data_IF_584936560633
#
_entry.id   IF_584936560633
#
_cell.length_a   1.000
_cell.length_b   1.000
_cell.length_c   1.000
_cell.angle_alpha   90.00
_cell.angle_beta   90.00
_cell.angle_gamma   90.00
#
_symmetry.space_group_name_H-M   'P 1'
#
loop_
_entity.id
_entity.type
_entity.pdbx_description
1 polymer ?
#
# COMPACT_ATOMS: atom_id res chain seq x y z
N UNK A 1 0.01 -7.74 22.67
CA UNK A 1 -1.14 -7.78 21.59
C UNK A 1 -0.50 -7.94 20.36
N UNK A 2 -1.91 -8.81 19.52
CA UNK A 2 -1.14 -9.18 18.40
C UNK A 2 -0.89 -8.19 17.41
N UNK A 3 0.80 -8.11 16.95
CA UNK A 3 0.84 -6.88 16.04
C UNK A 3 0.19 -6.93 14.41
N UNK A 4 -1.02 -6.39 14.18
CA UNK A 4 -1.55 -6.25 13.19
C UNK A 4 -0.60 -5.55 12.32
N UNK A 5 -0.73 -6.61 11.19
CA UNK A 5 0.19 -6.60 9.91
C UNK A 5 -0.17 -7.27 8.80
N UNK A 6 0.21 -7.04 7.41
CA UNK A 6 0.01 -7.57 6.42
C UNK A 6 0.17 -8.88 6.13
N UNK A 7 -1.11 -9.90 6.13
CA UNK A 7 -0.66 -10.88 6.07
C UNK A 7 -0.64 -11.52 4.17
N UNK A 8 -1.40 -10.75 3.25
CA UNK A 8 -1.58 -11.09 1.72
C UNK A 8 -2.15 -9.85 1.54
N UNK A 9 -1.55 -9.83 0.01
CA UNK A 9 -1.93 -8.66 -1.02
C UNK A 9 -2.53 -8.91 -2.52
N UNK A 10 -3.72 -8.55 -2.75
CA UNK A 10 -4.58 -9.34 -4.19
C UNK A 10 -4.47 -7.90 -4.91
N UNK A 11 -3.34 -7.72 -5.91
CA UNK A 11 -3.91 -6.54 -6.77
C UNK A 11 -5.26 -6.76 -7.54
N UNK A 12 -5.88 -5.47 -7.24
CA UNK A 12 -7.23 -5.60 -8.35
C UNK A 12 -7.00 -4.83 -9.06
N UNK A 13 -7.66 -3.59 -9.53
CA UNK A 13 -7.49 -2.64 -10.71
C UNK A 13 -6.54 -1.43 -11.16
N UNK A 14 -6.18 -0.56 -11.56
CA UNK A 14 -5.12 0.10 -11.53
C UNK A 14 -4.01 0.08 -9.98
N UNK A 15 -4.64 1.41 -9.12
CA UNK A 15 -3.56 1.37 -8.28
C UNK A 15 -4.37 1.23 -6.53
N UNK A 16 -5.18 0.16 -7.49
CA UNK A 16 -6.04 -0.36 -5.48
C UNK A 16 -5.71 -1.78 -5.22
N UNK A 17 -5.41 -2.07 -4.07
CA UNK A 17 -4.74 -3.23 -3.62
C UNK A 17 -5.83 -3.68 -2.33
N UNK A 18 -6.40 -4.99 -2.57
CA UNK A 18 -6.91 -5.52 -1.55
C UNK A 18 -5.83 -5.89 -0.42
N UNK A 19 -6.03 -5.90 0.99
CA UNK A 19 -5.17 -6.00 1.77
C UNK A 19 -5.53 -7.24 2.87
N UNK A 20 -4.79 -7.97 2.98
CA UNK A 20 -5.89 -9.43 4.26
C UNK A 20 -4.27 -8.92 5.36
N UNK A 21 -5.31 -8.78 6.38
CA UNK A 21 -4.52 -8.44 7.84
C UNK A 21 -4.35 -9.77 8.50
N UNK A 22 -3.50 -9.80 9.37
CA UNK A 22 -3.56 -10.91 10.41
C UNK A 22 -4.62 -11.49 11.19
N UNK A 23 -5.57 -10.24 12.14
CA UNK A 23 -6.79 -10.45 12.40
C UNK A 23 -7.93 -10.90 11.30
N UNK A 24 -7.90 -11.38 10.50
CA UNK A 24 -8.54 -11.49 9.25
C UNK A 24 -9.47 -10.27 8.37
N UNK A 25 -9.12 -9.14 8.78
CA UNK A 25 -9.51 -8.19 7.99
C UNK A 25 -9.10 -8.00 6.67
N UNK A 26 -10.17 -7.19 6.02
CA UNK A 26 -10.02 -7.10 4.46
C UNK A 26 -10.19 -5.68 4.37
N UNK A 27 -9.27 -4.36 3.58
CA UNK A 27 -9.67 -3.69 2.99
C UNK A 27 -9.12 -3.19 1.92
N UNK A 28 -10.01 -2.81 1.24
CA UNK A 28 -9.65 -2.05 -0.58
C UNK A 28 -8.81 -0.58 -0.10
N UNK A 29 -7.49 -0.27 -0.48
CA UNK A 29 -6.90 0.48 -0.57
C UNK A 29 -6.76 1.26 -1.69
N UNK A 30 -7.36 2.26 -2.18
CA UNK A 30 -6.60 3.06 -3.56
C UNK A 30 -5.57 4.04 -2.97
N UNK A 31 -4.53 3.62 -4.04
CA UNK A 31 -3.41 4.48 -3.40
C UNK A 31 -3.17 5.23 -4.30
N UNK A 32 -4.26 5.86 -5.90
CA UNK A 32 -4.39 6.67 -6.75
C UNK A 32 -4.39 7.98 -6.26
N UNK A 33 -5.00 8.09 -5.43
CA UNK A 33 -5.41 9.51 -4.81
C UNK A 33 -3.89 10.25 -3.85
N UNK A 34 -3.67 9.14 -3.57
CA UNK A 34 -1.92 9.36 -2.86
C UNK A 34 -0.88 9.58 -4.20
N UNK A 35 -0.63 9.17 -4.65
CA UNK A 35 0.38 8.66 -6.05
C UNK A 35 -0.01 9.78 -6.91
N UNK A 36 -1.30 10.64 -7.41
CA UNK A 36 -1.14 11.32 -8.41
C UNK A 36 -1.58 12.65 -7.31
N UNK A 37 -1.61 12.56 -6.20
CA UNK A 37 -1.15 14.10 -5.50
C UNK A 37 -0.29 14.50 -4.91
N UNK A 38 0.39 13.70 -4.72
CA UNK A 38 2.28 13.93 -4.57
C UNK A 38 2.80 14.49 -5.46
N UNK A 39 3.39 16.01 -5.15
CA UNK A 39 4.15 16.32 -6.35
C UNK A 39 6.17 16.18 -5.94
N UNK A 40 6.23 14.29 -5.09
CA UNK A 40 7.47 14.06 -4.69
C UNK A 40 7.56 13.64 -6.17
N UNK A 41 9.00 13.66 -6.58
CA UNK A 41 9.42 12.95 -8.15
C UNK A 41 9.23 11.73 -8.13
N UNK A 42 10.20 11.25 -6.88
CA UNK A 42 10.06 9.36 -6.72
C UNK A 42 8.50 9.05 -6.46
N UNK A 43 7.53 9.22 -6.62
CA UNK A 43 5.98 8.77 -7.00
C UNK A 43 5.81 8.86 -8.66
N UNK A 44 6.25 8.98 -9.22
CA UNK A 44 6.14 9.84 -10.71
C UNK A 44 6.43 8.05 -11.17
N UNK A 45 7.14 7.26 -11.00
CA UNK A 45 7.14 5.96 -11.56
C UNK A 45 5.76 5.20 -10.97
N UNK A 46 5.48 5.26 -9.44
CA UNK A 46 4.31 4.53 -9.35
C UNK A 46 2.72 4.98 -10.18
N UNK A 47 3.06 6.39 -10.62
CA UNK A 47 1.61 6.47 -11.72
C UNK A 47 1.59 4.91 -12.60
N UNK A 48 3.14 4.79 -13.09
CA UNK A 48 2.75 3.45 -13.59
C UNK A 48 2.37 2.48 -12.95
N UNK A 49 1.13 1.91 -13.39
CA UNK A 49 0.51 0.35 -12.69
C UNK A 49 1.34 -0.86 -12.49
N UNK A 50 2.79 -1.15 -13.23
CA UNK A 50 3.34 -2.05 -13.72
C UNK A 50 4.33 -1.95 -12.42
N UNK A 51 4.93 -0.48 -12.38
CA UNK A 51 6.14 -0.57 -11.02
C UNK A 51 5.31 -0.55 -9.62
N UNK A 52 4.03 -0.01 -9.35
CA UNK A 52 3.27 0.12 -8.61
C UNK A 52 3.08 -1.65 -8.31
N UNK A 53 2.90 -1.98 -9.24
CA UNK A 53 2.68 -3.30 -8.52
C UNK A 53 4.09 -4.89 -8.43
N UNK A 54 5.10 -4.16 -8.31
CA UNK A 54 6.39 -4.36 -7.42
C UNK A 54 6.35 -3.87 -6.39
N UNK A 55 5.44 -3.94 -5.32
CA UNK A 55 5.31 -4.17 -3.78
C UNK A 55 6.13 -5.43 -3.07
N UNK A 56 6.61 -5.28 -2.60
CA UNK A 56 7.08 -5.96 -1.68
C UNK A 56 6.62 -6.57 -0.09
N UNK A 57 6.11 -7.37 0.44
CA UNK A 57 5.56 -7.90 1.85
C UNK A 57 6.78 -8.08 2.50
N UNK A 58 7.41 -7.00 3.45
CA UNK A 58 8.97 -6.95 4.44
C UNK A 58 8.29 -6.63 5.71
N UNK A 59 8.43 -8.01 6.91
CA UNK A 59 8.08 -7.53 8.20
C UNK A 59 7.08 -7.12 8.57
N UNK A 60 6.12 -8.07 7.68
CA UNK A 60 4.54 -7.04 7.94
C UNK A 60 3.66 -5.60 7.23
N UNK A 61 4.71 -5.28 6.70
CA UNK A 61 4.69 -4.19 6.46
C UNK A 61 4.12 -4.09 4.30
N UNK A 62 3.56 -3.54 4.01
CA UNK A 62 3.71 -3.30 2.20
C UNK A 62 4.72 -2.03 1.89
N UNK A 63 5.77 -2.72 1.28
CA UNK A 63 6.93 -1.49 0.74
C UNK A 63 7.67 -1.65 -0.63
N UNK A 64 7.57 -0.45 -1.03
CA UNK A 64 7.66 0.03 -2.89
C UNK A 64 9.46 0.50 -2.52
N UNK A 65 9.88 -0.74 -3.38
CA UNK A 65 11.40 -0.51 -3.86
C UNK A 65 12.26 0.19 -2.18
N UNK A 66 13.22 0.74 -2.28
CA UNK A 66 14.15 0.94 -0.99
C UNK A 66 13.78 1.93 -0.38
N UNK A 67 12.69 1.13 0.65
CA UNK A 67 11.59 1.81 1.37
C UNK A 67 10.84 3.28 1.15
N UNK A 68 11.10 3.84 -0.72
CA UNK A 68 10.49 4.58 -1.24
C UNK A 68 9.14 4.81 -0.56
N UNK A 69 8.21 4.31 -0.91
CA UNK A 69 7.09 4.50 -0.39
C UNK A 69 6.33 3.44 0.91
N UNK A 70 6.23 3.85 1.95
CA UNK A 70 6.38 3.04 2.89
C UNK A 70 4.48 3.43 3.64
N UNK A 71 3.47 2.86 4.08
CA UNK A 71 2.36 3.48 4.83
C UNK A 71 2.48 2.49 6.14
N UNK A 72 2.20 3.88 7.50
CA UNK A 72 1.76 3.01 8.47
C UNK A 72 0.43 1.89 8.38
N UNK A 73 0.75 0.73 9.16
CA UNK A 73 -0.23 -0.63 8.98
C UNK A 73 -1.89 0.15 8.82
N UNK A 74 -1.72 0.86 10.67
CA UNK A 74 -2.95 1.72 10.87
C UNK A 74 -3.60 2.40 9.50
N UNK A 75 -3.24 3.01 9.19
CA UNK A 75 -3.42 4.36 7.70
C UNK A 75 -4.00 2.96 6.21
N UNK A 76 -3.74 1.78 6.18
CA UNK A 76 -3.54 0.74 5.13
C UNK A 76 -5.16 0.30 5.92
N UNK A 77 -5.07 0.37 7.18
CA UNK A 77 -6.39 -0.94 7.88
C UNK A 77 -7.27 0.44 8.13
N UNK A 78 -7.13 0.97 7.99
CA UNK A 78 -8.22 2.44 8.06
C UNK A 78 -8.65 2.90 7.07
N UNK A 79 -7.47 2.48 5.76
CA UNK A 79 -7.90 2.98 4.45
C UNK A 79 -7.79 4.73 4.42
N UNK A 80 -7.39 4.91 5.46
CA UNK A 80 -6.61 6.41 5.43
C UNK A 80 -4.98 6.54 4.98
N UNK A 81 -5.10 6.75 3.38
CA UNK A 81 -3.64 7.31 2.82
C UNK A 81 -4.07 9.12 3.31
N UNK A 82 -2.90 9.43 4.06
CA UNK A 82 -3.16 10.73 4.54
C UNK A 82 -2.59 11.66 3.24
N UNK A 83 -2.90 12.87 3.09
CA UNK A 83 -2.53 13.63 1.86
C UNK A 83 -1.34 14.46 2.36
#
# INVERSE_FOLDING_TARGET
MPELSVKGVNPKIGHILEIEFTDGHKENVDFAPFIFSSNHPDYEKYKSVDEFLKFEIVDGNLNWDDYTMIFPIEDLYRNRLVK
#
